data_IF_098657726257
#
_entry.id   IF_098657726257
#
_cell.length_a   1.000
_cell.length_b   1.000
_cell.length_c   1.000
_cell.angle_alpha   90.00
_cell.angle_beta   90.00
_cell.angle_gamma   90.00
#
_symmetry.space_group_name_H-M   'P 1'
#
loop_
_entity.id
_entity.type
_entity.pdbx_description
1 polymer ?
#
# COMPACT_ATOMS: atom_id res chain seq x y z
N UNK A 1 17.13 -22.96 -24.00
CA UNK A 1 16.37 -22.92 -24.83
C UNK A 1 17.38 -22.55 -25.79
N UNK A 2 17.66 -23.09 -26.74
CA UNK A 2 18.38 -22.38 -27.71
C UNK A 2 17.70 -21.96 -29.17
N UNK A 3 17.28 -21.04 -28.69
CA UNK A 3 17.06 -19.46 -29.28
C UNK A 3 17.93 -18.83 -29.70
N UNK A 4 17.93 -17.84 -31.07
CA UNK A 4 18.97 -16.55 -31.24
C UNK A 4 17.98 -15.56 -30.81
N UNK A 5 18.96 -14.44 -30.25
CA UNK A 5 18.16 -13.40 -29.99
C UNK A 5 17.21 -12.61 -31.25
N UNK A 6 17.42 -13.00 -32.69
CA UNK A 6 16.79 -12.41 -33.62
C UNK A 6 15.66 -13.35 -33.80
N UNK A 7 15.00 -14.44 -33.56
CA UNK A 7 14.22 -15.26 -33.70
C UNK A 7 13.53 -15.16 -32.31
N UNK A 8 14.30 -14.85 -31.29
CA UNK A 8 13.35 -14.40 -30.07
C UNK A 8 12.21 -12.92 -29.98
N UNK A 9 13.37 -11.66 -30.55
CA UNK A 9 12.66 -10.48 -30.91
C UNK A 9 11.53 -11.11 -31.63
N UNK A 10 11.38 -11.62 -32.85
CA UNK A 10 9.99 -12.48 -33.62
C UNK A 10 9.17 -12.65 -33.16
N UNK A 11 9.64 -13.53 -32.43
CA UNK A 11 8.60 -14.86 -31.04
C UNK A 11 7.85 -13.45 -30.67
N UNK A 12 8.45 -12.98 -29.55
CA UNK A 12 7.41 -11.85 -28.77
C UNK A 12 7.14 -10.94 -29.79
N UNK A 13 7.32 -10.23 -30.34
CA UNK A 13 6.67 -9.16 -31.40
C UNK A 13 5.33 -9.62 -31.85
N UNK A 14 5.60 -11.24 -31.93
CA UNK A 14 4.02 -12.31 -32.59
C UNK A 14 3.14 -12.31 -31.40
N UNK A 15 3.78 -12.61 -30.15
CA UNK A 15 2.96 -13.25 -29.56
C UNK A 15 2.29 -11.62 -28.67
N UNK A 16 3.07 -10.53 -28.05
CA UNK A 16 2.76 -9.32 -28.33
C UNK A 16 1.30 -8.58 -28.80
N UNK A 17 1.80 -8.97 -30.22
CA UNK A 17 0.45 -8.55 -31.45
C UNK A 17 -0.43 -9.12 -30.97
N UNK A 18 -0.64 -10.02 -30.35
CA UNK A 18 -1.61 -11.24 -30.47
C UNK A 18 -2.36 -11.15 -29.49
N UNK A 19 -1.75 -10.64 -28.25
CA UNK A 19 -2.38 -10.22 -27.00
C UNK A 19 -2.43 -8.51 -26.80
N UNK A 20 -2.45 -7.95 -28.03
CA UNK A 20 -2.99 -6.20 -28.24
C UNK A 20 -2.80 -5.74 -27.28
N UNK A 21 -1.13 -5.99 -26.52
CA UNK A 21 -0.47 -4.73 -25.89
C UNK A 21 -0.24 -3.52 -25.81
N UNK A 22 -0.88 -2.91 -24.92
CA UNK A 22 -1.19 -1.29 -25.32
C UNK A 22 -0.02 -0.66 -25.98
N UNK A 23 1.57 -0.81 -25.40
CA UNK A 23 2.42 -0.24 -25.79
C UNK A 23 2.98 -0.04 -27.61
N UNK A 24 1.99 -1.32 -28.41
CA UNK A 24 2.28 -1.70 -29.77
C UNK A 24 1.27 -0.20 -30.32
N UNK A 25 -0.01 -0.14 -29.79
CA UNK A 25 -0.42 1.10 -30.07
C UNK A 25 0.19 2.33 -30.02
N UNK A 26 0.58 2.57 -28.95
CA UNK A 26 1.68 3.71 -28.35
C UNK A 26 3.12 3.95 -29.19
N UNK A 27 3.15 2.79 -29.31
CA UNK A 27 4.66 2.80 -30.60
C UNK A 27 4.15 3.07 -31.96
N UNK A 28 3.06 2.89 -32.27
CA UNK A 28 2.43 2.73 -33.78
C UNK A 28 1.56 4.16 -33.96
N UNK A 29 1.45 5.79 -32.54
CA UNK A 29 0.69 6.40 -33.01
C UNK A 29 -0.41 6.35 -33.03
N UNK A 30 -1.30 5.12 -32.45
CA UNK A 30 -2.24 4.68 -33.03
C UNK A 30 -3.46 4.86 -31.67
N UNK A 31 -3.18 5.84 -30.77
CA UNK A 31 -3.75 6.52 -29.49
C UNK A 31 -5.22 6.16 -29.37
N UNK A 32 -6.21 6.32 -31.07
CA UNK A 32 -7.39 6.40 -31.12
C UNK A 32 -7.97 4.66 -30.87
N UNK A 33 -6.84 3.90 -31.09
CA UNK A 33 -6.98 2.37 -31.10
C UNK A 33 -7.40 2.04 -29.22
N UNK A 34 -6.71 2.77 -28.28
CA UNK A 34 -6.51 2.02 -27.46
C UNK A 34 -8.06 2.58 -26.82
N UNK A 35 -8.03 1.25 -26.35
CA UNK A 35 -9.02 0.61 -25.41
C UNK A 35 -8.91 1.27 -23.78
N UNK A 36 -9.21 1.99 -23.22
CA UNK A 36 -9.07 2.56 -21.81
C UNK A 36 -9.88 1.58 -21.10
N UNK A 37 -10.52 0.97 -21.05
CA UNK A 37 -11.13 -0.30 -19.92
C UNK A 37 -10.44 -1.73 -20.14
N UNK A 38 -9.70 -1.78 -21.31
CA UNK A 38 -8.92 -3.22 -21.28
C UNK A 38 -7.41 -3.05 -20.83
N UNK A 39 -6.92 -1.01 -20.25
CA UNK A 39 -5.71 -1.47 -20.43
C UNK A 39 -5.09 -2.19 -19.29
N UNK A 40 -4.46 -2.53 -19.22
CA UNK A 40 -3.77 -3.57 -17.41
C UNK A 40 -3.48 -2.32 -16.77
N UNK A 41 -3.90 -3.06 -15.53
CA UNK A 41 -3.43 -1.83 -13.85
C UNK A 41 -1.95 -0.95 -13.92
N UNK A 42 -1.09 -1.85 -14.82
CA UNK A 42 0.63 -1.67 -14.40
C UNK A 42 0.84 -0.08 -15.72
N UNK A 43 0.24 -0.59 -16.75
CA UNK A 43 -0.14 0.33 -17.86
C UNK A 43 -0.43 1.46 -17.83
N UNK A 44 -2.07 1.85 -17.32
CA UNK A 44 -2.55 2.46 -17.01
C UNK A 44 -1.51 3.91 -15.91
N UNK A 45 -0.62 2.74 -14.43
CA UNK A 45 0.12 3.86 -14.11
C UNK A 45 1.51 4.22 -14.50
N UNK A 46 1.99 3.79 -15.58
CA UNK A 46 3.40 3.97 -16.16
C UNK A 46 2.60 5.01 -16.83
N UNK A 47 1.46 4.85 -18.08
CA UNK A 47 1.45 5.87 -19.34
C UNK A 47 0.46 6.67 -18.72
N UNK A 48 0.09 7.03 -17.95
CA UNK A 48 -1.13 8.06 -17.55
C UNK A 48 -0.60 9.24 -18.34
N UNK A 49 0.05 9.87 -17.94
CA UNK A 49 1.04 11.19 -18.32
C UNK A 49 0.97 11.08 -20.16
N UNK A 50 1.46 9.73 -20.72
CA UNK A 50 1.19 9.74 -21.90
C UNK A 50 0.12 9.70 -23.05
N UNK A 51 -1.09 8.99 -21.93
CA UNK A 51 -2.36 8.71 -22.58
C UNK A 51 -2.60 10.64 -22.87
N UNK A 52 -2.80 11.02 -21.50
CA UNK A 52 -3.42 12.55 -21.42
C UNK A 52 -2.54 13.75 -22.42
N UNK A 53 -1.39 13.13 -22.55
CA UNK A 53 -0.30 14.29 -23.84
C UNK A 53 -0.37 14.02 -25.55
N UNK A 54 -1.19 12.99 -25.35
CA UNK A 54 -1.34 12.17 -26.93
C UNK A 54 -2.71 11.63 -27.78
N UNK A 55 -4.12 11.80 -25.92
CA UNK A 55 -5.37 11.68 -26.27
C UNK A 55 -6.18 12.06 -25.25
N UNK A 56 -5.72 13.28 -25.06
CA UNK A 56 -6.56 14.35 -23.98
C UNK A 56 -8.24 14.72 -23.80
N UNK A 57 -8.45 14.57 -24.80
CA UNK A 57 -10.38 14.35 -25.12
C UNK A 57 -10.65 13.20 -24.53
N UNK A 58 -10.57 11.97 -25.12
CA UNK A 58 -10.96 10.80 -24.75
C UNK A 58 -10.53 10.47 -23.42
N UNK A 59 -9.28 11.07 -22.96
CA UNK A 59 -8.60 10.33 -21.92
C UNK A 59 -9.26 10.94 -20.52
N UNK A 60 -9.93 12.08 -20.36
CA UNK A 60 -10.73 13.26 -19.73
C UNK A 60 -11.97 12.88 -19.40
N UNK A 61 -12.85 12.37 -20.85
CA UNK A 61 -14.13 11.90 -20.61
C UNK A 61 -14.00 10.11 -20.24
N UNK A 62 -12.79 9.27 -20.41
CA UNK A 62 -12.86 8.23 -19.87
C UNK A 62 -12.53 8.27 -18.02
N UNK A 63 -12.14 9.35 -17.60
CA UNK A 63 -11.75 9.92 -16.24
C UNK A 63 -13.25 10.36 -15.84
N UNK A 64 -13.65 11.23 -16.74
CA UNK A 64 -15.07 11.55 -15.83
C UNK A 64 -16.15 10.21 -15.63
N UNK A 65 -16.53 9.48 -16.65
CA UNK A 65 -16.74 8.10 -17.02
C UNK A 65 -16.57 7.41 -15.11
N UNK A 66 -15.10 6.98 -15.25
CA UNK A 66 -14.94 6.68 -13.54
C UNK A 66 -15.05 7.04 -12.64
N UNK A 67 -14.54 8.40 -12.66
CA UNK A 67 -15.51 9.38 -11.59
C UNK A 67 -17.24 8.66 -11.03
N UNK A 68 -17.68 9.34 -12.27
CA UNK A 68 -19.02 8.47 -11.80
C UNK A 68 -20.09 7.13 -12.17
N UNK A 69 -18.71 6.29 -11.98
CA UNK A 69 -18.77 5.02 -11.73
C UNK A 69 -18.96 4.31 -13.02
N UNK A 70 -19.30 4.66 -14.14
CA UNK A 70 -20.10 4.19 -15.47
C UNK A 70 -19.00 3.39 -16.42
N UNK A 71 -17.65 3.51 -15.63
CA UNK A 71 -16.57 2.93 -16.35
C UNK A 71 -15.75 2.49 -15.35
N UNK A 72 -15.08 1.06 -15.61
CA UNK A 72 -14.42 0.28 -14.84
C UNK A 72 -12.74 0.61 -15.11
N UNK A 73 -12.01 0.60 -13.89
CA UNK A 73 -10.20 0.47 -14.32
C UNK A 73 -10.17 -1.00 -14.04
N UNK A 74 -9.06 -1.55 -14.81
CA UNK A 74 -8.21 -2.73 -13.81
C UNK A 74 -7.29 -2.18 -13.01
N UNK A 75 -7.49 -3.10 -11.88
CA UNK A 75 -6.92 -2.52 -10.35
C UNK A 75 -5.89 -3.78 -10.27
N UNK A 76 -6.28 -5.12 -10.64
CA UNK A 76 -5.87 -6.31 -10.15
C UNK A 76 -3.91 -6.61 -9.92
N UNK A 77 -3.33 -6.07 -10.33
CA UNK A 77 -1.78 -6.55 -10.06
C UNK A 77 -1.31 -5.21 -9.68
N UNK A 78 -2.22 -4.01 -9.05
CA UNK A 78 -1.61 -3.04 -9.16
C UNK A 78 -0.74 -3.73 -7.32
N UNK A 79 0.27 -2.91 -6.56
CA UNK A 79 0.41 -3.24 -5.18
C UNK A 79 0.06 -1.54 -4.68
N UNK A 80 -0.34 -1.45 -3.41
CA UNK A 80 -1.36 -0.55 -2.72
C UNK A 80 0.17 0.97 -2.76
N UNK A 81 1.56 0.43 -2.70
CA UNK A 81 2.90 1.07 -2.68
C UNK A 81 3.16 1.64 -3.73
N UNK A 82 2.26 1.07 -4.57
CA UNK A 82 2.88 1.67 -6.11
C UNK A 82 2.16 2.57 -6.64
N UNK A 83 0.51 2.34 -6.32
CA UNK A 83 -0.08 3.76 -6.57
C UNK A 83 -0.27 5.12 -5.46
N UNK A 84 0.34 4.60 -3.84
CA UNK A 84 1.53 6.18 -2.74
C UNK A 84 2.14 6.74 -3.56
N UNK A 85 3.68 5.74 -4.25
CA UNK A 85 4.54 6.19 -4.91
C UNK A 85 3.89 7.05 -5.54
N UNK A 86 2.75 6.99 -6.66
CA UNK A 86 2.71 7.82 -8.09
C UNK A 86 1.98 8.60 -7.58
N UNK A 87 1.16 8.91 -6.32
CA UNK A 87 0.74 10.02 -6.01
C UNK A 87 1.88 11.16 -5.18
N UNK A 88 2.79 10.60 -4.73
CA UNK A 88 4.22 11.18 -4.47
C UNK A 88 5.09 11.85 -4.96
N UNK A 89 4.99 11.12 -6.19
CA UNK A 89 5.63 11.77 -7.17
C UNK A 89 5.21 13.11 -8.10
N UNK A 90 3.64 13.15 -8.08
CA UNK A 90 3.57 14.52 -8.91
C UNK A 90 3.06 15.89 -7.91
N UNK A 91 3.66 15.69 -6.89
CA UNK A 91 3.43 16.47 -5.70
C UNK A 91 1.83 16.35 -5.39
N UNK A 92 1.48 15.48 -3.68
CA UNK A 92 0.33 15.79 -3.06
C UNK A 92 -0.98 17.01 -3.10
N UNK A 93 -0.09 17.58 -4.10
CA UNK A 93 -1.33 18.75 -4.01
C UNK A 93 -2.59 18.64 -5.20
N UNK A 94 -3.04 18.15 -5.95
CA UNK A 94 -3.92 17.51 -6.82
C UNK A 94 -4.13 16.45 -6.91
N UNK A 95 -5.57 16.45 -6.25
CA UNK A 95 -7.01 14.56 -6.62
C UNK A 95 -6.32 13.82 -8.24
N UNK A 96 -6.06 13.01 -7.98
CA UNK A 96 -5.94 12.14 -9.64
C UNK A 96 -7.07 10.87 -9.62
N UNK A 97 -8.04 11.11 -10.63
CA UNK A 97 -9.16 10.22 -10.40
C UNK A 97 -8.58 9.21 -11.26
N UNK A 98 -7.69 8.80 -11.58
CA UNK A 98 -7.32 7.46 -12.06
C UNK A 98 -6.87 6.79 -10.84
N UNK A 99 -6.21 7.31 -9.65
CA UNK A 99 -5.02 7.15 -8.75
C UNK A 99 -6.18 6.55 -7.95
N UNK A 100 -6.82 7.56 -6.79
CA UNK A 100 -8.23 7.39 -6.19
C UNK A 100 -8.90 6.25 -6.85
N UNK A 101 -9.06 6.03 -8.05
CA UNK A 101 -9.81 4.72 -8.28
C UNK A 101 -9.37 3.25 -8.87
N UNK A 102 -7.98 3.67 -9.26
CA UNK A 102 -7.16 2.13 -9.27
C UNK A 102 -7.06 1.59 -7.38
N UNK A 103 -7.18 2.72 -6.14
CA UNK A 103 -6.93 2.37 -5.03
C UNK A 103 -8.18 1.66 -4.78
N UNK A 104 -9.63 2.34 -4.83
CA UNK A 104 -10.76 1.65 -4.52
C UNK A 104 -11.15 0.21 -5.49
N UNK A 105 -10.57 0.37 -6.09
CA UNK A 105 -10.86 -0.85 -7.00
C UNK A 105 -9.43 -2.17 -6.39
N UNK A 106 -8.77 -2.00 -5.82
CA UNK A 106 -7.80 -2.74 -5.19
C UNK A 106 -8.32 -4.25 -4.19
N UNK A 107 -7.96 -5.22 -4.55
CA UNK A 107 -9.04 -6.46 -3.64
C UNK A 107 -9.16 -6.00 -2.65
N UNK A 108 -9.80 -6.85 -2.07
CA UNK A 108 -10.12 -6.85 -0.45
C UNK A 108 -9.42 -8.19 -0.12
N UNK A 109 -7.67 -8.18 0.49
CA UNK A 109 -7.18 -9.44 0.85
C UNK A 109 -7.29 -9.46 2.62
N UNK A 110 -7.92 -8.65 3.22
CA UNK A 110 -7.53 -8.23 4.81
C UNK A 110 -8.90 -9.58 5.05
N UNK A 111 -8.64 -10.02 5.76
CA UNK A 111 -9.07 -11.28 6.61
C UNK A 111 -10.11 -10.55 7.46
N UNK A 112 -11.38 -11.32 8.38
CA UNK A 112 -11.91 -11.10 8.56
C UNK A 112 -11.33 -10.86 10.70
N UNK A 113 -10.56 -10.76 10.56
CA UNK A 113 -10.09 -10.71 12.28
C UNK A 113 -9.47 -9.57 12.35
N UNK A 114 -9.58 -9.14 13.41
CA UNK A 114 -9.58 -7.94 13.83
C UNK A 114 -7.86 -7.50 13.68
N UNK A 115 -7.26 -6.68 13.38
CA UNK A 115 -6.20 -6.38 12.86
C UNK A 115 -5.74 -4.83 13.36
N UNK A 116 -4.78 -4.24 14.00
CA UNK A 116 -4.24 -2.65 13.87
C UNK A 116 -2.69 -3.04 13.73
N UNK A 117 -2.82 -2.01 12.64
CA UNK A 117 -1.31 -1.58 11.58
C UNK A 117 -0.67 -0.50 13.27
N UNK A 118 0.39 -0.82 13.24
CA UNK A 118 1.12 0.14 13.39
C UNK A 118 2.27 0.66 13.03
N UNK A 119 2.33 1.74 12.27
CA UNK A 119 3.17 2.21 11.23
C UNK A 119 4.37 2.83 11.47
N UNK A 120 5.46 2.49 11.29
CA UNK A 120 6.88 3.12 11.59
C UNK A 120 6.84 4.62 10.48
N UNK A 121 6.51 5.89 10.93
CA UNK A 121 7.01 7.29 10.33
C UNK A 121 8.70 7.94 10.83
N UNK A 122 9.74 6.91 11.09
CA UNK A 122 10.81 7.55 11.74
C UNK A 122 11.29 7.53 10.09
N UNK A 123 12.34 8.42 10.54
CA UNK A 123 13.29 8.93 9.28
C UNK A 123 14.29 7.92 8.69
N UNK A 124 14.68 7.08 8.95
CA UNK A 124 15.49 6.01 8.59
C UNK A 124 14.40 5.11 7.68
N UNK A 125 12.89 4.95 8.06
CA UNK A 125 11.92 4.48 7.01
C UNK A 125 12.17 5.13 5.51
N UNK A 126 12.58 6.59 5.93
CA UNK A 126 12.88 6.92 4.14
C UNK A 126 13.68 6.40 2.99
N UNK A 127 14.02 5.35 4.10
CA UNK A 127 15.03 4.94 2.89
C UNK A 127 14.67 3.81 1.59
N UNK A 128 14.69 4.06 0.18
CA UNK A 128 14.36 3.64 -0.84
C UNK A 128 14.57 1.64 -1.01
N UNK A 129 13.74 1.15 -1.04
CA UNK A 129 13.21 -0.41 -0.89
C UNK A 129 14.09 -0.91 -1.89
N UNK A 130 14.60 -1.90 -2.59
CA UNK A 130 14.62 -3.08 -3.63
C UNK A 130 15.15 -2.18 -5.07
N UNK A 131 15.83 -1.16 -4.70
CA UNK A 131 16.01 -0.80 -5.77
C UNK A 131 15.43 0.61 -6.70
N UNK A 132 14.08 0.43 -6.29
CA UNK A 132 13.44 0.99 -6.65
C UNK A 132 12.83 2.73 -5.89
N UNK A 133 12.07 3.37 -6.22
CA UNK A 133 12.28 5.20 -5.74
C UNK A 133 11.61 5.18 -4.45
N UNK A 134 10.55 3.84 -4.03
CA UNK A 134 9.65 3.70 -3.40
C UNK A 134 10.19 3.48 -2.03
N UNK A 135 10.23 4.34 -0.90
CA UNK A 135 10.52 4.31 0.17
C UNK A 135 10.04 3.34 1.20
N UNK A 136 10.36 2.59 2.23
CA UNK A 136 10.06 2.05 3.10
C UNK A 136 8.59 2.76 4.13
N UNK A 137 8.60 3.84 4.16
CA UNK A 137 7.50 4.78 4.33
C UNK A 137 6.64 4.63 3.46
N UNK A 138 6.97 4.75 2.16
CA UNK A 138 5.82 4.97 0.97
C UNK A 138 5.25 3.46 1.33
N UNK A 139 5.91 1.96 1.82
CA UNK A 139 5.17 0.74 2.11
C UNK A 139 4.43 0.66 3.32
N UNK A 140 4.86 1.54 4.09
CA UNK A 140 4.44 1.18 5.99
C UNK A 140 2.86 1.86 6.02
N UNK A 141 2.97 3.23 4.70
CA UNK A 141 1.95 4.76 4.62
C UNK A 141 0.84 3.62 4.29
N UNK A 142 0.80 3.27 2.58
CA UNK A 142 -0.12 2.37 1.95
C UNK A 142 -0.47 0.78 2.27
N UNK A 143 0.03 0.46 3.69
CA UNK A 143 -0.09 -0.70 4.08
C UNK A 143 -0.87 -0.54 4.98
N UNK A 144 -0.62 1.04 6.14
CA UNK A 144 -1.56 1.06 7.42
C UNK A 144 -3.25 1.72 6.85
N UNK A 145 -3.05 2.30 5.82
CA UNK A 145 -4.46 2.93 4.64
C UNK A 145 -4.88 1.84 4.42
N UNK A 146 -4.42 0.48 4.09
CA UNK A 146 -5.13 -0.47 3.25
C UNK A 146 -5.52 -1.25 3.85
N UNK A 147 -4.83 -1.44 5.09
CA UNK A 147 -5.74 -1.90 6.26
C UNK A 147 -6.72 -1.65 7.09
N UNK A 148 -6.45 -0.39 7.11
CA UNK A 148 -7.51 0.57 8.25
C UNK A 148 -8.73 0.53 7.36
N UNK A 149 -8.72 0.77 5.98
CA UNK A 149 -9.79 0.68 5.08
C UNK A 149 -10.46 -0.34 5.09
N UNK A 150 -9.97 -1.63 5.07
CA UNK A 150 -10.20 -2.85 4.57
C UNK A 150 -10.62 -3.97 5.63
N UNK A 151 -10.42 -3.46 6.81
CA UNK A 151 -10.67 -3.69 8.14
C UNK A 151 -12.88 -3.92 8.11
N UNK A 152 -13.01 -5.50 8.80
CA UNK A 152 -14.38 -4.50 9.28
C UNK A 152 -14.78 -4.51 9.99
N UNK A 153 -16.02 -3.52 9.59
CA UNK A 153 -16.70 -2.52 11.08
C UNK A 153 -16.40 -3.33 12.13
N UNK A 154 -15.96 -2.04 13.57
CA UNK A 154 -15.62 -2.00 14.49
C UNK A 154 -14.83 -0.94 14.97
N UNK A 155 -14.16 -1.42 16.36
CA UNK A 155 -13.17 -0.17 16.73
C UNK A 155 -12.22 0.66 16.36
N UNK A 156 -11.68 -0.76 15.70
CA UNK A 156 -10.18 -0.60 14.83
C UNK A 156 -10.85 -0.01 13.15
N UNK A 157 -11.86 0.04 13.06
CA UNK A 157 -11.96 0.75 11.25
C UNK A 157 -11.41 1.81 11.15
N UNK A 158 -10.53 2.06 9.76
CA UNK A 158 -10.35 3.37 9.33
C UNK A 158 -9.28 4.38 10.48
N UNK A 159 -8.32 2.73 11.33
CA UNK A 159 -7.61 3.40 12.45
C UNK A 159 -6.03 2.86 11.69
N UNK A 160 -4.88 3.72 12.31
CA UNK A 160 -3.87 2.88 12.27
C UNK A 160 -3.49 3.37 13.60
N UNK A 161 -1.60 3.01 14.31
CA UNK A 161 -1.20 3.81 15.24
C UNK A 161 0.00 4.52 14.47
N UNK A 162 0.64 5.33 15.22
CA UNK A 162 1.88 5.40 15.02
C UNK A 162 3.24 5.34 15.98
N UNK A 163 3.58 4.81 15.10
CA UNK A 163 5.09 4.15 15.69
C UNK A 163 6.02 5.08 16.32
N UNK A 164 5.69 5.24 17.95
CA UNK A 164 6.81 6.84 17.97
C UNK A 164 6.66 6.35 19.81
N UNK A 165 7.57 7.17 20.50
CA UNK A 165 7.65 7.63 21.94
C UNK A 165 6.40 7.83 22.75
N UNK A 166 5.41 8.22 22.32
CA UNK A 166 4.03 8.67 22.33
C UNK A 166 2.92 8.09 20.94
N UNK A 167 2.62 6.80 20.80
CA UNK A 167 1.71 6.08 20.00
C UNK A 167 0.28 6.71 20.35
N UNK A 168 -0.14 6.83 19.25
CA UNK A 168 -1.34 7.74 18.86
C UNK A 168 -2.32 7.14 17.81
N UNK A 169 -3.73 7.00 18.12
CA UNK A 169 -4.21 6.48 17.11
C UNK A 169 -4.62 7.45 16.06
N UNK A 170 -4.45 7.27 14.68
CA UNK A 170 -4.44 8.23 13.59
C UNK A 170 -6.20 7.82 13.21
N UNK A 171 -6.73 8.54 13.16
CA UNK A 171 -8.08 8.13 12.64
C UNK A 171 -8.37 8.87 10.90
N UNK A 172 -8.95 7.93 10.11
CA UNK A 172 -9.01 7.95 8.65
C UNK A 172 -10.82 8.40 8.50
N UNK A 173 -11.65 7.71 9.71
CA UNK A 173 -12.79 8.62 9.36
C UNK A 173 -13.37 9.48 8.88
N UNK A 174 -14.07 9.47 8.10
CA UNK A 174 -14.55 11.02 7.49
C UNK A 174 -13.69 11.41 6.38
N UNK A 175 -12.50 10.97 6.25
CA UNK A 175 -11.40 11.19 4.83
C UNK A 175 -11.81 10.03 3.83
N UNK A 176 -12.44 10.91 2.66
CA UNK A 176 -12.92 10.28 1.29
C UNK A 176 -11.59 9.94 0.24
N UNK A 177 -11.00 10.62 0.28
CA UNK A 177 -9.85 10.68 -1.00
C UNK A 177 -8.71 9.74 0.11
N UNK A 178 -7.91 9.23 -0.97
CA UNK A 178 -6.70 8.63 -0.71
C UNK A 178 -5.78 9.99 -0.49
N UNK A 179 -5.43 10.69 -1.32
CA UNK A 179 -5.00 11.93 -0.71
C UNK A 179 -5.09 12.58 0.26
N UNK A 180 -6.23 12.70 0.78
CA UNK A 180 -5.99 13.13 2.29
C UNK A 180 -5.78 12.31 3.09
N UNK A 181 -6.00 10.85 3.39
CA UNK A 181 -5.54 10.16 3.89
C UNK A 181 -4.08 10.22 4.28
N UNK A 182 -3.20 9.97 2.96
CA UNK A 182 -1.97 9.96 2.91
C UNK A 182 -1.43 11.44 3.51
N UNK A 183 -2.14 12.45 3.20
CA UNK A 183 -1.69 13.73 3.78
C UNK A 183 -1.76 13.63 5.37
N UNK A 184 -2.88 12.96 5.88
CA UNK A 184 -3.03 13.08 7.26
C UNK A 184 -2.02 12.46 7.53
N UNK A 185 -1.57 11.22 7.22
CA UNK A 185 -0.58 10.02 7.37
C UNK A 185 1.23 11.12 7.61
N UNK A 186 1.12 11.58 6.82
CA UNK A 186 2.31 12.20 6.53
C UNK A 186 2.70 12.92 7.66
N UNK A 187 1.25 13.98 7.94
CA UNK A 187 1.28 15.26 9.17
C UNK A 187 1.74 14.09 10.58
N UNK A 188 0.93 12.87 10.27
CA UNK A 188 1.32 12.20 11.64
C UNK A 188 2.70 11.73 12.09
N UNK A 189 3.67 11.86 10.80
CA UNK A 189 4.65 11.48 11.18
C UNK A 189 5.93 11.95 11.72
N UNK A 190 6.25 11.12 13.10
CA UNK A 190 7.13 11.66 14.19
C UNK A 190 7.87 11.12 14.10
N UNK A 191 9.20 11.96 14.41
CA UNK A 191 10.52 10.44 14.31
C UNK A 191 11.28 10.74 15.74
N UNK A 192 10.81 9.77 16.85
CA UNK A 192 11.01 9.77 18.04
C UNK A 192 11.21 8.21 18.29
N UNK A 193 11.62 7.85 19.34
CA UNK A 193 12.04 6.37 19.88
C UNK A 193 11.46 5.60 20.26
N UNK A 194 11.41 4.11 19.64
CA UNK A 194 10.36 3.32 19.92
C UNK A 194 9.83 3.25 21.44
N UNK A 195 8.98 2.95 21.37
CA UNK A 195 8.06 2.29 22.89
C UNK A 195 6.63 1.19 22.34
N UNK A 196 7.47 0.45 21.97
CA UNK A 196 6.39 -0.70 21.84
C UNK A 196 5.48 -1.26 22.93
N UNK A 197 6.31 -1.40 24.42
CA UNK A 197 5.21 -0.73 25.55
C UNK A 197 3.92 -0.07 25.63
N UNK A 198 4.32 0.99 25.22
CA UNK A 198 3.30 2.37 25.20
C UNK A 198 2.12 1.90 24.27
N UNK A 199 2.44 1.28 23.10
CA UNK A 199 1.39 0.92 21.68
C UNK A 199 0.38 -0.08 22.61
N UNK A 200 1.42 -1.13 23.04
CA UNK A 200 -0.32 -2.02 23.96
C UNK A 200 -0.50 -1.83 25.14
N UNK A 201 0.11 -0.88 26.02
CA UNK A 201 -1.17 0.16 27.06
C UNK A 201 -2.15 1.11 26.34
N UNK A 202 -1.62 1.27 25.32
CA UNK A 202 -2.61 2.34 24.38
C UNK A 202 -4.00 1.69 23.86
N UNK A 203 -3.30 0.36 23.36
CA UNK A 203 -4.40 -0.79 22.77
C UNK A 203 -5.54 -1.09 24.48
N UNK A 204 -4.64 -1.22 25.31
CA UNK A 204 -5.45 -2.01 26.49
C UNK A 204 -6.00 -1.29 27.40
N UNK A 205 -5.56 0.10 27.46
CA UNK A 205 -6.42 0.86 27.56
C UNK A 205 -7.59 1.57 26.29
N UNK A 206 -7.53 1.15 25.67
CA UNK A 206 -8.87 1.24 24.61
C UNK A 206 -9.46 0.21 24.27
N UNK A 207 -8.96 -0.88 24.89
CA UNK A 207 -10.05 -1.85 24.87
C UNK A 207 -10.90 -2.05 25.73
N UNK A 208 -10.17 -1.63 27.51
CA UNK A 208 -10.70 -1.16 28.75
C UNK A 208 -12.22 -0.22 28.47
N UNK A 209 -11.68 1.05 27.84
CA UNK A 209 -12.81 2.35 28.18
C UNK A 209 -13.74 1.89 26.95
N UNK A 210 -13.03 0.96 25.52
CA UNK A 210 -14.80 0.69 24.95
C UNK A 210 -15.34 -0.86 24.86
N UNK A 211 -15.39 -1.07 26.34
CA UNK A 211 -15.52 -2.85 26.93
C UNK A 211 -15.73 -3.63 25.77
N UNK A 212 -14.08 -3.57 24.97
CA UNK A 212 -14.12 -4.48 23.78
C UNK A 212 -13.58 -5.94 24.55
N UNK A 213 -15.22 -6.87 23.78
CA UNK A 213 -15.22 -8.20 24.34
C UNK A 213 -13.11 -8.70 24.17
N UNK A 214 -13.09 -9.57 24.79
CA UNK A 214 -11.51 -10.50 24.20
C UNK A 214 -11.47 -11.34 22.93
N UNK A 215 -12.35 -11.49 22.32
CA UNK A 215 -12.39 -11.66 20.77
C UNK A 215 -12.37 -10.67 19.86
N UNK A 216 -12.33 -10.14 20.10
CA UNK A 216 -12.23 -8.10 19.47
C UNK A 216 -10.84 -7.65 19.44
N UNK A 217 -10.16 -8.46 20.78
CA UNK A 217 -8.69 -7.58 20.32
C UNK A 217 -8.22 -8.29 19.48
N UNK A 218 -7.16 -7.04 19.12
CA UNK A 218 -6.67 -6.98 17.83
C UNK A 218 -5.24 -7.59 17.43
N UNK A 219 -4.89 -8.19 16.61
CA UNK A 219 -3.59 -8.75 16.32
C UNK A 219 -2.85 -7.41 15.84
N UNK A 220 -1.71 -7.08 16.69
CA UNK A 220 -1.12 -5.99 16.10
C UNK A 220 0.30 -6.28 15.27
N UNK A 221 -0.12 -5.64 13.52
CA UNK A 221 0.98 -5.82 12.56
C UNK A 221 1.67 -4.24 12.75
N UNK A 222 2.87 -4.40 12.77
CA UNK A 222 4.26 -3.46 13.27
C UNK A 222 4.59 -3.28 11.91
N UNK A 223 4.99 -2.10 11.20
CA UNK A 223 5.34 -2.05 9.85
C UNK A 223 6.50 -1.20 10.50
N UNK A 224 7.45 -1.72 10.26
CA UNK A 224 9.30 -0.83 10.64
C UNK A 224 10.32 -1.86 10.11
N UNK A 225 11.50 -1.30 9.33
CA UNK A 225 12.39 -1.30 9.21
C UNK A 225 13.47 -2.26 10.31
N UNK A 226 12.73 -2.50 11.38
CA UNK A 226 13.36 -3.32 12.40
C UNK A 226 14.32 -2.61 13.39
N UNK A 227 14.83 -1.59 12.85
CA UNK A 227 15.42 -0.44 13.55
C UNK A 227 15.93 -0.83 15.04
N UNK A 228 15.63 -1.18 15.79
CA UNK A 228 14.72 -1.45 17.20
C UNK A 228 16.33 -0.81 18.19
N UNK A 229 17.25 0.43 17.79
CA UNK A 229 18.11 0.55 18.50
C UNK A 229 18.17 0.85 19.96
N UNK A 230 16.48 0.93 20.45
CA UNK A 230 16.57 1.35 21.98
C UNK A 230 15.37 0.25 22.67
N UNK A 231 14.29 -0.37 21.77
CA UNK A 231 13.35 -1.46 22.27
C UNK A 231 13.93 -2.52 22.83
N UNK A 232 15.01 -2.44 23.41
CA UNK A 232 15.26 -3.78 24.72
C UNK A 232 16.12 -3.21 25.42
N UNK A 233 16.06 -2.47 26.15
CA UNK A 233 15.94 -1.93 27.43
C UNK A 233 15.25 -2.63 28.36
N UNK A 234 15.19 -4.01 28.39
CA UNK A 234 15.10 -4.80 29.81
C UNK A 234 16.05 -3.69 30.99
N UNK A 235 14.88 -3.80 31.48
CA UNK A 235 15.27 -3.48 33.03
C UNK A 235 15.25 -4.92 33.82
N UNK A 236 17.09 -4.98 32.93
CA UNK A 236 17.98 -6.17 33.72
C UNK A 236 18.40 -6.02 34.72
N UNK A 237 17.14 -6.36 35.73
CA UNK A 237 17.79 -6.54 37.07
C UNK A 237 18.13 -7.88 36.98
N UNK A 238 19.86 -8.41 36.73
CA UNK A 238 20.35 -9.70 36.53
C UNK A 238 19.43 -11.06 36.41
N UNK A 239 18.81 -11.40 35.98
CA UNK A 239 18.15 -13.15 35.38
C UNK A 239 18.44 -13.74 34.09
N UNK A 240 18.74 -14.59 34.13
CA UNK A 240 18.51 -15.27 32.48
C UNK A 240 17.51 -15.56 32.26
N UNK A 241 17.25 -14.97 31.16
CA UNK A 241 15.64 -15.46 30.24
C UNK A 241 15.94 -15.46 28.66
N UNK A 242 16.67 -17.23 28.71
CA UNK A 242 17.04 -17.32 26.92
C UNK A 242 15.01 -16.60 26.17
N UNK A 243 15.16 -16.49 25.43
CA UNK A 243 14.03 -16.10 24.09
C UNK A 243 14.45 -16.99 23.03
N UNK A 244 13.80 -18.29 23.15
CA UNK A 244 13.74 -19.04 21.50
C UNK A 244 12.83 -18.76 21.05
N UNK A 245 13.43 -19.21 19.55
CA UNK A 245 12.65 -18.59 18.26
C UNK A 245 12.05 -20.11 17.97
N UNK A 246 10.35 -19.69 17.73
CA UNK A 246 10.17 -20.80 17.32
C UNK A 246 9.56 -19.83 15.88
N UNK A 247 10.66 -21.11 15.03
CA UNK A 247 10.75 -21.35 13.79
C UNK A 247 9.93 -22.42 13.84
N UNK A 248 8.40 -22.85 13.54
CA UNK A 248 8.33 -24.14 12.89
C UNK A 248 8.91 -24.39 11.89
N UNK A 249 9.80 -25.62 11.92
CA UNK A 249 10.37 -26.81 10.45
C UNK A 249 8.93 -27.62 10.79
N UNK A 250 8.57 -27.53 9.79
CA UNK A 250 7.37 -28.50 8.96
C UNK A 250 7.85 -29.94 9.15
N UNK A 251 7.68 -30.78 10.06
CA UNK A 251 7.63 -32.09 9.68
C UNK A 251 7.69 -32.91 7.78
N UNK A 252 8.97 -32.86 7.49
CA UNK A 252 8.32 -34.27 6.28
C UNK A 252 8.65 -35.36 7.18
N UNK A 253 7.69 -36.22 7.25
CA UNK A 253 8.22 -37.79 7.40
C UNK A 253 8.25 -38.04 6.32
N UNK A 254 8.93 -39.08 5.90
CA UNK A 254 9.05 -40.23 4.56
C UNK A 254 7.91 -41.45 5.19
#
# INVERSE_FOLDING_TARGET
>A
MGVNDKQYRKMLSKLRSKIDVTEIKMCSGDWDKIDYQKVPSKANLNYKDAFLRHDEARRREFLSKLEKGEAKINSVVNFPHEILYKYRSQNWNNKDVALEQMWKALPNTVGDKPVIVVRDGSGSMGSCVGGSNVSALDVATALAIYFAERLPEGPYKDKFITFSMKPRFVNLSGLKDLKDKIHLAWRESECANTNVEAVFDLLLNAAKNGHIAQKDIPTVLILSDMEFDSCACSNSTRGNGWWSSAMNKSEQKT
#
